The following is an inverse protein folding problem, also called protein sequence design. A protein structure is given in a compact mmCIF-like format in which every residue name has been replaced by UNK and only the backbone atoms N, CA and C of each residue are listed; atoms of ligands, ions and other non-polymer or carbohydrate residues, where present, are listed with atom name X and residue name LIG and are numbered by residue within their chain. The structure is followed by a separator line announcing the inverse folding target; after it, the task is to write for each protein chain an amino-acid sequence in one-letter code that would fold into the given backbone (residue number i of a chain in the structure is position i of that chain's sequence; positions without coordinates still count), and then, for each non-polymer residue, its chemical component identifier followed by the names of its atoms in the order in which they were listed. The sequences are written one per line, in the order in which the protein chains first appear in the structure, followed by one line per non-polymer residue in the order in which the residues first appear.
data_IF_232542356499
#
_entry.id   IF_232542356499
#
_cell.length_a   1.000
_cell.length_b   1.000
_cell.length_c   1.000
_cell.angle_alpha   90.00
_cell.angle_beta   90.00
_cell.angle_gamma   90.00
#
_symmetry.space_group_name_H-M   'P 1'
#
loop_
_entity.id
_entity.type
_entity.pdbx_description
1 polymer ?
#
# COMPACT_ATOMS: atom_id res chain seq x y z
N UNK A 1 -19.76 1.05 27.34
CA UNK A 1 -19.29 1.77 25.47
C UNK A 1 -20.53 2.64 25.29
N UNK A 2 -19.95 3.97 25.21
CA UNK A 2 -21.24 4.63 23.96
C UNK A 2 -20.90 4.14 22.29
N UNK A 3 -22.51 4.16 22.20
CA UNK A 3 -22.12 3.71 20.27
C UNK A 3 -21.27 4.84 19.31
N UNK A 4 -21.26 6.12 19.81
CA UNK A 4 -20.55 6.85 19.24
C UNK A 4 -18.92 6.64 19.53
N UNK A 5 -18.35 6.11 20.39
CA UNK A 5 -17.02 6.33 21.01
C UNK A 5 -16.65 5.06 20.11
N UNK A 6 -17.35 3.98 20.04
CA UNK A 6 -17.33 3.23 19.24
C UNK A 6 -16.76 2.89 17.62
N UNK A 7 -18.09 4.13 17.16
CA UNK A 7 -17.76 4.61 16.01
C UNK A 7 -16.71 4.98 15.70
N UNK A 8 -15.99 6.20 16.66
CA UNK A 8 -14.99 7.07 16.48
C UNK A 8 -13.80 6.54 16.55
N UNK A 9 -13.43 5.21 17.80
CA UNK A 9 -13.07 4.04 17.21
C UNK A 9 -12.43 3.37 16.01
N UNK A 10 -13.74 2.79 15.51
CA UNK A 10 -13.09 2.38 14.15
C UNK A 10 -13.03 2.97 12.74
N UNK A 11 -13.62 4.34 13.10
CA UNK A 11 -12.72 5.15 12.09
C UNK A 11 -11.42 5.27 12.29
N UNK A 12 -10.88 5.61 13.26
CA UNK A 12 -9.39 5.90 14.04
C UNK A 12 -8.89 4.82 13.41
N UNK A 13 -9.27 3.09 13.72
CA UNK A 13 -8.28 2.31 13.36
C UNK A 13 -8.38 2.04 11.92
N UNK A 14 -9.60 2.70 11.33
CA UNK A 14 -9.52 2.64 9.64
C UNK A 14 -8.41 3.31 9.05
N UNK A 15 -8.07 4.79 9.51
CA UNK A 15 -7.44 5.45 9.17
C UNK A 15 -6.09 4.98 9.50
N UNK A 16 -5.51 4.20 10.87
CA UNK A 16 -4.54 3.85 11.14
C UNK A 16 -3.51 2.41 10.12
N UNK A 17 -4.78 1.63 9.91
CA UNK A 17 -4.58 0.56 8.84
C UNK A 17 -4.26 1.65 7.50
N UNK A 18 -4.50 2.44 7.15
CA UNK A 18 -4.35 2.92 5.30
C UNK A 18 -3.11 3.29 5.52
N UNK A 19 -2.76 4.59 6.64
CA UNK A 19 -1.36 5.20 7.12
C UNK A 19 -0.23 3.73 6.95
N UNK A 20 -0.78 2.45 7.79
CA UNK A 20 0.54 1.56 7.59
C UNK A 20 0.79 0.66 6.31
N UNK A 21 -0.53 0.41 5.69
CA UNK A 21 -0.90 0.05 4.39
C UNK A 21 0.68 1.52 3.52
N UNK A 22 0.04 2.37 3.28
CA UNK A 22 0.78 3.04 2.72
C UNK A 22 2.21 2.88 2.98
N UNK A 23 2.57 3.33 4.06
CA UNK A 23 4.35 3.00 5.03
C UNK A 23 4.72 2.20 4.58
N UNK A 24 4.16 1.05 4.25
CA UNK A 24 4.82 -0.37 3.79
C UNK A 24 4.94 -0.42 2.55
N UNK A 25 3.77 -0.27 1.94
CA UNK A 25 3.83 0.36 0.03
C UNK A 25 5.13 1.30 -0.50
N UNK A 26 5.34 2.09 0.26
CA UNK A 26 6.60 2.98 0.01
C UNK A 26 7.62 2.51 0.57
N UNK A 27 7.75 1.79 1.62
CA UNK A 27 8.62 0.77 2.09
C UNK A 27 8.92 -0.23 1.07
N UNK A 28 8.38 -0.84 0.70
CA UNK A 28 8.62 -1.61 -0.33
C UNK A 28 9.62 -1.23 -1.85
N UNK A 29 8.24 0.17 -1.98
CA UNK A 29 9.54 0.60 -3.69
C UNK A 29 10.80 0.75 -3.35
N UNK A 30 11.17 1.33 -2.27
CA UNK A 30 12.29 1.81 -1.89
C UNK A 30 13.14 0.54 -2.13
N UNK A 31 12.52 -0.84 -1.56
CA UNK A 31 13.58 -1.98 -1.93
C UNK A 31 13.41 -2.76 -3.44
N UNK A 32 12.84 -1.89 -4.04
CA UNK A 32 12.29 -2.57 -5.60
C UNK A 32 13.30 -1.84 -6.37
N UNK A 33 14.33 -1.44 -5.85
CA UNK A 33 15.66 -0.81 -6.26
C UNK A 33 15.90 0.13 -7.83
N UNK A 34 16.21 0.50 -8.15
CA UNK A 34 16.74 0.95 -9.39
C UNK A 34 16.46 0.49 -10.66
N UNK A 35 16.07 1.45 -11.41
CA UNK A 35 15.93 0.59 -13.11
C UNK A 35 16.96 1.22 -13.62
N UNK A 36 17.85 0.00 -13.89
CA UNK A 36 19.17 1.00 -14.43
C UNK A 36 18.92 -0.10 -16.21
N UNK A 37 19.40 0.74 -17.15
CA UNK A 37 19.50 0.00 -18.44
C UNK A 37 21.10 0.54 -19.09
N UNK A 38 21.53 -0.70 -19.33
CA UNK A 38 23.11 -0.49 -20.05
C UNK A 38 22.96 -0.33 -21.31
N UNK A 39 23.35 0.57 -22.35
CA UNK A 39 22.88 0.67 -23.70
C UNK A 39 24.30 1.01 -23.98
N UNK A 40 24.70 0.28 -25.47
CA UNK A 40 26.22 0.63 -26.48
C UNK A 40 25.91 1.48 -27.20
N UNK A 41 26.14 2.51 -27.31
CA UNK A 41 25.76 2.97 -28.99
C UNK A 41 26.53 2.56 -30.03
N UNK A 42 25.47 1.68 -31.19
CA UNK A 42 26.48 1.06 -32.16
C UNK A 42 25.62 2.01 -33.68
N UNK A 43 26.87 2.56 -34.00
CA UNK A 43 26.56 3.47 -35.44
C UNK A 43 25.56 4.71 -35.69
N UNK A 44 25.77 4.91 -34.20
CA UNK A 44 24.83 5.73 -33.86
C UNK A 44 23.79 6.04 -33.09
N UNK A 45 23.48 4.62 -32.79
CA UNK A 45 22.02 4.30 -32.11
C UNK A 45 22.36 3.96 -30.84
N UNK A 46 21.11 4.21 -30.08
CA UNK A 46 21.53 4.10 -28.49
C UNK A 46 20.56 2.80 -28.24
N UNK A 47 21.72 1.56 -28.57
CA UNK A 47 20.90 0.20 -28.11
C UNK A 47 21.21 -0.27 -26.79
N UNK A 48 19.82 -0.37 -26.36
CA UNK A 48 20.04 -0.93 -24.88
C UNK A 48 20.21 -2.54 -25.14
N UNK A 49 21.53 -2.88 -24.35
CA UNK A 49 22.17 -4.29 -24.41
C UNK A 49 21.89 -5.21 -23.20
N UNK A 50 21.37 -4.41 -22.11
CA UNK A 50 21.09 -5.20 -20.92
C UNK A 50 20.15 -4.57 -19.86
N UNK A 51 18.90 -5.03 -19.22
CA UNK A 51 18.30 -3.85 -18.41
C UNK A 51 17.97 -4.97 -16.98
N UNK A 52 18.09 -4.04 -16.12
CA UNK A 52 18.17 -4.52 -15.05
C UNK A 52 17.87 -3.76 -13.57
N UNK A 53 17.30 -4.73 -12.64
CA UNK A 53 16.99 -3.43 -10.96
C UNK A 53 18.80 -3.33 -10.33
N UNK A 54 19.17 -2.45 -10.03
CA UNK A 54 20.37 -2.44 -9.44
C UNK A 54 19.79 -2.25 -7.67
N UNK A 55 20.33 -2.94 -6.65
CA UNK A 55 20.14 -2.36 -5.33
C UNK A 55 18.62 -3.08 -4.97
N UNK A 56 17.98 -3.70 -6.15
CA UNK A 56 16.66 -4.52 -5.65
C UNK A 56 16.90 -5.62 -4.28
N UNK A 57 16.15 -5.90 -3.68
CA UNK A 57 15.96 -6.75 -2.47
C UNK A 57 14.78 -7.42 -2.75
N UNK A 58 14.44 -8.22 -3.57
CA UNK A 58 12.79 -9.15 -4.01
C UNK A 58 12.13 -9.86 -2.99
N UNK A 59 13.01 -10.19 -1.85
CA UNK A 59 12.66 -10.87 -0.68
C UNK A 59 12.25 -9.78 0.40
N UNK A 60 12.61 -8.47 0.78
CA UNK A 60 12.34 -7.19 1.46
C UNK A 60 11.00 -6.83 0.44
N UNK A 61 10.99 -6.60 -0.84
CA UNK A 61 10.23 -5.81 -1.24
C UNK A 61 8.67 -6.64 -1.12
N UNK A 62 8.91 -8.42 -1.62
CA UNK A 62 7.38 -8.66 -1.66
C UNK A 62 7.10 -9.03 0.00
N UNK A 63 8.24 -8.87 1.26
CA UNK A 63 6.98 -8.78 2.41
C UNK A 63 6.71 -7.31 2.71
N UNK A 64 7.81 -6.51 2.40
CA UNK A 64 7.23 -5.22 2.94
C UNK A 64 5.43 -4.53 1.69
N UNK A 65 5.77 -5.48 0.60
CA UNK A 65 4.80 -5.23 -0.25
C UNK A 65 3.39 -6.27 0.00
N UNK A 66 3.18 -7.57 0.62
CA UNK A 66 2.54 -8.06 0.98
C UNK A 66 2.09 -7.89 1.99
N UNK A 67 2.87 -7.32 3.39
CA UNK A 67 2.58 -6.57 3.90
C UNK A 67 1.16 -5.44 4.37
N UNK A 68 1.87 -4.18 3.44
CA UNK A 68 1.11 -2.74 2.93
C UNK A 68 -0.28 -3.66 2.34
N UNK A 69 -0.48 -4.68 1.82
CA UNK A 69 -1.32 -4.88 0.82
C UNK A 69 -2.88 -5.59 1.84
N UNK A 70 -2.41 -6.29 3.16
CA UNK A 70 -2.69 -6.83 4.20
C UNK A 70 -3.59 -5.65 4.85
N UNK A 71 -2.71 -4.74 4.94
CA UNK A 71 -3.42 -3.63 5.97
C UNK A 71 -4.31 -2.67 5.16
N UNK A 72 -4.19 -2.66 3.79
CA UNK A 72 -4.82 -1.90 3.02
C UNK A 72 -6.62 -2.93 2.78
N UNK A 73 -6.43 -4.13 2.47
CA UNK A 73 -7.53 -5.61 3.05
C UNK A 73 -8.42 -5.28 4.29
N UNK A 74 -7.67 -5.02 5.35
CA UNK A 74 -8.15 -4.94 6.24
C UNK A 74 -8.75 -3.48 6.89
N UNK A 75 -8.06 -2.04 6.36
CA UNK A 75 -8.55 -1.26 5.81
C UNK A 75 -10.30 -0.72 5.38
N UNK A 76 -10.05 -1.62 4.67
CA UNK A 76 -11.29 -2.20 3.36
C UNK A 76 -12.31 -2.62 4.07
N UNK A 77 -12.12 -3.72 4.53
CA UNK A 77 -13.54 -4.28 5.55
C UNK A 77 -13.50 -3.51 6.62
N UNK A 78 -12.70 -3.22 7.08
CA UNK A 78 -13.54 -2.13 8.64
C UNK A 78 -14.11 -0.83 8.25
N UNK A 79 -13.54 -0.33 6.71
CA UNK A 79 -14.36 1.23 6.26
C UNK A 79 -15.33 0.64 5.85
N UNK A 80 -15.99 -0.48 5.17
CA UNK A 80 -17.39 -1.12 4.74
C UNK A 80 -17.96 -1.29 6.21
N UNK A 81 -17.37 -1.60 7.42
CA UNK A 81 -18.37 -2.00 8.40
C UNK A 81 -18.25 -0.36 8.75
N UNK A 82 -17.82 0.66 9.32
CA UNK A 82 -18.17 2.12 9.31
C UNK A 82 -19.02 2.75 8.70
N UNK A 83 -19.09 2.17 7.49
CA UNK A 83 -20.41 2.99 6.36
C UNK A 83 -21.76 2.20 7.06
N UNK A 84 -21.78 1.15 6.86
CA UNK A 84 -23.01 0.11 7.32
C UNK A 84 -23.42 1.09 8.67
N UNK A 85 -22.65 0.72 10.11
CA UNK A 85 -23.24 1.22 10.86
C UNK A 85 -23.50 2.47 11.06
N UNK A 86 -22.77 3.66 9.87
CA UNK A 86 -23.33 4.65 9.72
C UNK A 86 -24.67 5.12 9.16
N UNK A 87 -25.23 3.73 8.14
CA UNK A 87 -26.27 4.28 7.47
C UNK A 87 -27.18 3.31 8.11
N UNK A 88 -26.79 2.26 9.05
CA UNK A 88 -27.96 1.78 10.22
C UNK A 88 -28.30 2.52 11.22
N UNK A 89 -27.50 3.51 11.47
CA UNK A 89 -28.06 5.07 12.81
C UNK A 89 -28.76 6.12 12.40
N UNK A 90 -28.71 6.04 10.90
CA UNK A 90 -28.73 7.66 10.02
C UNK A 90 -31.04 6.83 9.84
N UNK A 91 -30.65 5.30 9.33
CA UNK A 91 -32.07 4.40 9.12
C UNK A 91 -32.87 4.47 10.72
N UNK A 92 -32.48 4.33 11.45
CA UNK A 92 -32.89 4.08 12.89
C UNK A 92 -33.11 5.26 13.29
N UNK A 93 -32.91 6.70 13.21
CA UNK A 93 -34.11 7.74 13.30
C UNK A 93 -34.63 8.44 12.85
#
# INVERSE_FOLDING_TARGET
MSKRLIKWMLLVLTICFLILGFIFKSTAEKQKGVSVSAGAIINGEYVETDSGRMGANYEKYNSFNDGGTIFYVLAGVTGVICIVTFISDRKSR
#
